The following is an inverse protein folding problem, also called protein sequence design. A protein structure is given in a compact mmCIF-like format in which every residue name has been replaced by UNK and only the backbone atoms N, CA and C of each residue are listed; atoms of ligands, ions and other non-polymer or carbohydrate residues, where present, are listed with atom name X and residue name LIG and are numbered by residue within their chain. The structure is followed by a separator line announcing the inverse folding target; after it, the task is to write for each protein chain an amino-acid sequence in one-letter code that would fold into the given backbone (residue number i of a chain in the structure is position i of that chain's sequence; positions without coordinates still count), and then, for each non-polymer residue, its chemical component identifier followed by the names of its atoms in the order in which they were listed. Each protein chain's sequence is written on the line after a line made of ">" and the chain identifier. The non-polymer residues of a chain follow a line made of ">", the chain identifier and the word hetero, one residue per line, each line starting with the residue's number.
data_IF_947608146065
#
_entry.id   IF_947608146065
#
_cell.length_a   1.000
_cell.length_b   1.000
_cell.length_c   1.000
_cell.angle_alpha   90.00
_cell.angle_beta   90.00
_cell.angle_gamma   90.00
#
_symmetry.space_group_name_H-M   'P 1'
#
loop_
_entity.id
_entity.type
_entity.pdbx_description
1 polymer ?
#
# COMPACT_ATOMS: atom_id res chain seq x y z
N UNK A 1 -6.43 -7.52 17.11
CA UNK A 1 -5.51 -7.95 16.04
C UNK A 1 -5.68 -6.95 15.03
N UNK A 2 -5.28 -5.64 14.83
CA UNK A 2 -5.42 -4.66 13.81
C UNK A 2 -4.37 -4.16 12.91
N UNK A 3 -2.60 -5.22 13.37
CA UNK A 3 -1.75 -4.65 12.45
C UNK A 3 -1.58 -4.36 11.24
N UNK A 4 -2.75 -5.39 10.15
CA UNK A 4 -2.10 -5.54 9.13
C UNK A 4 -2.88 -4.30 7.78
N UNK A 5 -3.10 -3.22 8.47
CA UNK A 5 -3.93 -1.97 7.74
C UNK A 5 -3.28 -0.88 7.66
N UNK A 6 -2.08 -0.74 7.81
CA UNK A 6 -0.79 0.12 7.54
C UNK A 6 0.15 -0.06 6.25
N UNK A 7 0.09 0.65 5.55
CA UNK A 7 0.61 0.42 4.35
C UNK A 7 1.84 1.80 4.65
N UNK A 8 3.15 1.65 4.31
CA UNK A 8 4.12 2.56 4.80
C UNK A 8 5.03 2.63 3.75
N UNK A 9 4.76 3.92 2.72
CA UNK A 9 5.67 4.04 1.40
C UNK A 9 7.05 4.97 1.90
N UNK A 10 8.04 4.63 1.55
CA UNK A 10 8.62 5.51 1.19
C UNK A 10 9.38 6.27 0.22
N UNK A 11 8.76 7.83 -0.25
CA UNK A 11 8.94 8.50 -1.05
C UNK A 11 10.09 8.92 -1.04
N UNK A 12 10.44 9.94 -1.97
CA UNK A 12 11.90 10.44 -2.33
C UNK A 12 12.08 11.60 -1.52
N UNK A 13 10.78 11.82 -1.06
CA UNK A 13 10.81 13.14 -0.10
C UNK A 13 10.62 12.93 1.54
N UNK A 14 9.81 12.08 1.62
CA UNK A 14 9.59 11.65 2.80
C UNK A 14 8.49 10.04 2.85
N UNK A 15 8.81 9.97 4.34
CA UNK A 15 7.52 8.27 4.58
C UNK A 15 6.49 9.07 5.10
N UNK A 16 5.40 8.13 4.19
CA UNK A 16 4.17 8.39 3.79
C UNK A 16 3.43 7.12 4.92
N UNK A 17 2.59 7.60 5.54
CA UNK A 17 1.56 6.27 6.02
C UNK A 17 0.53 5.98 5.55
N UNK A 18 -0.58 5.27 4.94
CA UNK A 18 -1.30 4.70 4.40
C UNK A 18 -2.29 4.22 5.26
N UNK A 19 -3.66 4.22 5.65
CA UNK A 19 -4.31 3.25 6.64
C UNK A 19 -4.98 2.55 5.10
N UNK A 20 -5.21 1.52 5.27
CA UNK A 20 -5.69 0.20 3.69
C UNK A 20 -7.22 0.51 4.39
N UNK A 21 -8.01 0.79 3.37
CA UNK A 21 -9.33 0.79 3.19
C UNK A 21 -9.98 -0.90 3.61
N UNK A 22 -10.99 -1.25 4.40
CA UNK A 22 -11.45 -2.62 4.70
C UNK A 22 -11.52 -3.16 3.16
N UNK A 23 -11.96 -2.36 1.89
CA UNK A 23 -12.48 -3.32 0.72
C UNK A 23 -11.03 -2.70 -0.28
N UNK A 24 -9.68 -2.52 0.23
CA UNK A 24 -8.77 -2.07 -0.34
C UNK A 24 -8.10 -3.21 -1.47
N UNK A 25 -7.72 -3.23 -2.36
CA UNK A 25 -7.44 -4.04 -3.74
C UNK A 25 -5.77 -3.97 -3.65
N UNK A 26 -4.92 -4.98 -3.51
CA UNK A 26 -3.30 -4.85 -3.59
C UNK A 26 -3.57 -5.63 -4.70
N UNK A 27 -2.87 -5.34 -5.43
CA UNK A 27 -2.19 -6.17 -6.72
C UNK A 27 -0.76 -6.09 -6.68
N UNK A 28 -0.09 -7.26 -7.22
CA UNK A 28 1.61 -7.33 -7.52
C UNK A 28 1.73 -7.48 -8.86
N UNK A 29 2.02 -6.87 -9.79
CA UNK A 29 1.96 -6.59 -11.20
C UNK A 29 0.88 -7.62 -11.71
N UNK A 30 0.46 -8.56 -12.04
CA UNK A 30 -1.00 -8.82 -13.04
C UNK A 30 -2.03 -9.44 -11.45
N UNK A 31 -1.59 -10.03 -10.44
CA UNK A 31 -1.49 -11.02 -9.44
C UNK A 31 -2.13 -9.87 -8.51
N UNK A 32 -3.29 -9.99 -7.59
CA UNK A 32 -4.06 -10.09 -6.78
C UNK A 32 -3.64 -10.76 -5.34
N UNK A 33 -3.17 -9.76 -4.12
CA UNK A 33 -2.48 -10.84 -3.19
C UNK A 33 -3.39 -9.66 -1.76
N UNK A 34 -3.58 -10.46 -0.60
CA UNK A 34 -3.97 -10.24 0.48
C UNK A 34 -3.19 -8.85 1.04
N UNK A 35 -3.80 -8.25 1.65
CA UNK A 35 -3.35 -6.90 2.17
C UNK A 35 -2.05 -7.12 3.29
N UNK A 36 -1.95 -8.39 4.06
CA UNK A 36 -1.00 -9.18 4.73
C UNK A 36 0.49 -9.54 3.90
N UNK A 37 0.15 -9.95 2.97
CA UNK A 37 1.75 -9.79 1.95
C UNK A 37 1.68 -8.76 1.76
N UNK A 38 1.37 -7.22 1.83
CA UNK A 38 1.86 -6.21 1.87
C UNK A 38 3.28 -6.02 2.77
N UNK A 39 3.68 -6.75 3.86
CA UNK A 39 4.69 -6.58 4.49
C UNK A 39 5.47 -7.22 4.31
N UNK A 40 5.53 -8.72 3.49
CA UNK A 40 6.37 -8.98 2.93
C UNK A 40 7.28 -8.60 1.39
N UNK A 41 6.24 -7.35 0.85
CA UNK A 41 6.72 -6.81 0.27
C UNK A 41 7.46 -5.29 -0.14
N UNK A 42 8.33 -5.89 0.97
CA UNK A 42 9.44 -4.71 1.34
C UNK A 42 10.66 -4.26 0.16
N UNK A 43 10.83 -3.00 0.39
CA UNK A 43 11.73 -2.46 -0.96
C UNK A 43 11.55 -2.72 -2.66
N UNK A 44 9.96 -2.37 -2.96
CA UNK A 44 9.13 -2.80 -3.60
C UNK A 44 8.76 -1.44 -4.39
N UNK A 45 8.64 -0.37 -5.76
CA UNK A 45 8.01 0.35 -5.65
C UNK A 45 6.40 -0.12 -5.58
N UNK A 46 5.43 1.05 -5.73
CA UNK A 46 4.52 1.07 -5.21
C UNK A 46 3.43 1.90 -6.02
N UNK A 47 2.28 2.05 -6.08
CA UNK A 47 1.65 3.23 -6.74
C UNK A 47 0.18 2.79 -5.86
N UNK A 48 -0.14 3.87 -4.88
CA UNK A 48 -1.32 3.72 -4.38
C UNK A 48 -2.12 4.50 -4.67
N UNK A 49 -3.97 4.26 -5.21
CA UNK A 49 -4.34 5.28 -4.74
C UNK A 49 -5.25 5.20 -3.79
N UNK A 50 -4.97 6.59 -3.01
CA UNK A 50 -5.65 6.94 -1.95
C UNK A 50 -6.83 8.00 -1.86
N UNK A 51 -7.65 8.26 -0.78
CA UNK A 51 -8.35 9.16 -1.05
C UNK A 51 -8.18 9.63 0.52
N UNK A 52 -8.02 11.46 0.44
CA UNK A 52 -7.57 11.96 1.75
C UNK A 52 -8.42 13.06 2.14
N UNK A 53 -8.95 12.51 3.52
CA UNK A 53 -10.03 12.84 4.24
C UNK A 53 -9.72 13.27 5.96
N UNK A 54 -9.89 14.74 6.55
CA UNK A 54 -9.64 14.91 7.76
C UNK A 54 -8.17 14.66 7.59
N UNK A 55 -7.53 15.23 6.96
CA UNK A 55 -5.66 14.76 7.40
C UNK A 55 -5.39 12.96 7.22
N UNK A 56 -6.26 11.70 7.34
CA UNK A 56 -6.46 10.48 6.68
C UNK A 56 -6.47 10.42 5.40
N UNK A 57 -5.07 9.38 5.10
CA UNK A 57 -5.10 8.69 3.95
C UNK A 57 -5.45 7.61 3.92
N UNK A 58 -7.02 7.14 3.31
CA UNK A 58 -7.04 6.01 3.42
C UNK A 58 -7.02 5.25 1.63
N UNK A 59 -5.77 4.51 1.48
CA UNK A 59 -5.58 3.52 0.33
C UNK A 59 -6.80 2.58 -0.18
N UNK A 60 -7.18 2.34 -1.17
CA UNK A 60 -8.34 1.60 -2.07
C UNK A 60 -7.38 0.91 -2.72
N UNK A 61 -6.48 1.49 -3.72
CA UNK A 61 -5.79 0.53 -4.42
C UNK A 61 -4.21 0.62 -4.06
N UNK A 62 -3.88 -0.57 -4.75
CA UNK A 62 -2.34 -0.68 -4.25
C UNK A 62 -1.37 -1.65 -5.36
N UNK A 63 -1.15 -1.02 -6.20
CA UNK A 63 -0.13 -1.72 -7.32
C UNK A 63 0.99 -1.65 -7.22
N UNK A 64 1.63 -2.88 -6.37
CA UNK A 64 3.00 -2.97 -6.51
C UNK A 64 3.44 -3.51 -7.83
N UNK A 65 4.52 -3.04 -8.24
CA UNK A 65 5.40 -3.41 -9.56
C UNK A 65 6.31 -4.61 -8.96
N UNK A 66 6.42 -5.47 -9.89
CA UNK A 66 7.28 -6.81 -9.95
C UNK A 66 8.71 -6.91 -9.97
N UNK A 67 9.21 -5.46 -10.17
CA UNK A 67 10.58 -5.29 -10.92
C UNK A 67 11.23 -4.55 -9.32
N UNK A 68 12.36 -5.75 -9.53
CA UNK A 68 13.52 -5.53 -8.04
C UNK A 68 14.92 -4.96 -8.91
N UNK A 69 14.86 -3.62 -8.91
CA UNK A 69 15.85 -3.10 -9.51
C UNK A 69 16.69 -3.13 -8.24
#
# INVERSE_FOLDING_TARGET
>A
EQAARRLVLRTKDARVSFVLAADAVVRLGSRTLPAAELAAQKGRRAKVRFTQTNGSKTAHWIVISTERD
#
